data_IF_246066012682
#
_entry.id   IF_246066012682
#
_cell.length_a   1.000
_cell.length_b   1.000
_cell.length_c   1.000
_cell.angle_alpha   90.00
_cell.angle_beta   90.00
_cell.angle_gamma   90.00
#
_symmetry.space_group_name_H-M   'P 1'
#
loop_
_entity.id
_entity.type
_entity.pdbx_description
1 polymer ?
#
# COMPACT_ATOMS: atom_id res chain seq x y z
N UNK A 1 -18.50 1.67 -7.02
CA UNK A 1 -17.51 0.49 -6.87
C UNK A 1 -18.09 -0.82 -7.61
N UNK A 2 -17.03 -0.81 -8.86
CA UNK A 2 -17.72 -2.30 -9.60
C UNK A 2 -17.35 -3.14 -8.85
N UNK A 3 -17.93 -4.64 -9.48
CA UNK A 3 -17.14 -5.74 -8.27
C UNK A 3 -15.71 -6.41 -8.95
N UNK A 4 -15.31 -5.66 -10.06
CA UNK A 4 -13.84 -5.93 -10.54
C UNK A 4 -12.62 -5.17 -9.97
N UNK A 5 -13.53 -3.88 -9.21
CA UNK A 5 -12.35 -2.63 -8.17
C UNK A 5 -12.10 -3.74 -7.04
N UNK A 6 -12.60 -4.41 -6.61
CA UNK A 6 -12.57 -5.27 -5.22
C UNK A 6 -11.63 -6.50 -5.85
N UNK A 7 -11.43 -7.29 -6.90
CA UNK A 7 -10.20 -8.36 -7.39
C UNK A 7 -8.49 -7.36 -7.47
N UNK A 8 -8.95 -6.37 -7.58
CA UNK A 8 -7.82 -5.28 -8.17
C UNK A 8 -7.18 -4.94 -6.80
N UNK A 9 -7.96 -4.68 -5.98
CA UNK A 9 -7.27 -4.28 -4.30
C UNK A 9 -6.89 -5.35 -3.84
N UNK A 10 -7.69 -6.60 -3.93
CA UNK A 10 -7.40 -7.98 -3.21
C UNK A 10 -5.68 -8.18 -4.11
N UNK A 11 -5.89 -8.52 -5.28
CA UNK A 11 -4.39 -8.67 -5.90
C UNK A 11 -3.18 -8.10 -5.49
N UNK A 12 -3.70 -6.60 -5.92
CA UNK A 12 -2.41 -5.60 -4.97
C UNK A 12 -1.88 -5.24 -3.57
N UNK A 13 -2.74 -5.59 -2.70
CA UNK A 13 -2.58 -5.88 -1.13
C UNK A 13 -2.00 -7.43 -0.89
N UNK A 14 -2.26 -8.42 -1.29
CA UNK A 14 -1.45 -9.67 -1.54
C UNK A 14 -0.24 -9.68 -1.79
N UNK A 15 -0.11 -9.42 -3.29
CA UNK A 15 1.24 -9.03 -3.66
C UNK A 15 2.21 -7.85 -2.78
N UNK A 16 1.41 -6.75 -2.67
CA UNK A 16 2.34 -5.98 -1.19
C UNK A 16 3.00 -6.97 0.29
N UNK A 17 1.53 -7.34 0.54
CA UNK A 17 2.24 -8.19 1.87
C UNK A 17 3.10 -8.80 1.83
N UNK A 18 2.94 -10.10 0.53
CA UNK A 18 3.75 -10.78 0.32
C UNK A 18 5.31 -10.56 0.03
N UNK A 19 5.36 -9.25 -0.63
CA UNK A 19 6.83 -8.18 -1.12
C UNK A 19 7.34 -7.55 0.46
N UNK A 20 6.41 -7.11 1.30
CA UNK A 20 6.70 -6.84 2.97
C UNK A 20 7.30 -7.92 3.45
N UNK A 21 6.86 -8.95 3.75
CA UNK A 21 7.41 -10.23 4.07
C UNK A 21 8.21 -11.17 3.93
N UNK A 22 8.92 -10.58 2.40
CA UNK A 22 9.83 -11.60 1.53
C UNK A 22 9.52 -12.83 1.04
N UNK A 23 7.97 -13.26 1.39
CA UNK A 23 7.43 -14.42 0.65
C UNK A 23 7.17 -14.89 -0.86
N UNK A 24 7.67 -15.77 -1.18
CA UNK A 24 6.94 -16.37 -2.96
C UNK A 24 5.99 -16.89 -2.86
N UNK A 25 5.60 -17.17 -3.84
CA UNK A 25 3.99 -17.54 -4.12
C UNK A 25 4.20 -19.06 -3.91
N UNK A 26 5.38 -20.24 -4.35
CA UNK A 26 5.60 -20.79 -3.57
C UNK A 26 5.09 -21.65 -2.41
N UNK A 27 6.04 -20.64 -1.37
CA UNK A 27 6.27 -20.46 -0.49
C UNK A 27 4.83 -20.56 0.56
N UNK A 28 3.97 -19.48 0.23
CA UNK A 28 2.90 -19.25 0.20
C UNK A 28 1.41 -20.33 0.07
N UNK A 29 2.21 -21.12 -1.45
CA UNK A 29 1.12 -21.94 -1.57
C UNK A 29 1.19 -23.43 -0.66
N UNK A 30 2.58 -23.48 -0.33
CA UNK A 30 3.62 -24.70 0.66
C UNK A 30 2.18 -24.55 2.01
N UNK A 31 2.42 -23.59 2.82
CA UNK A 31 2.51 -22.95 3.91
C UNK A 31 1.09 -22.63 4.51
N UNK A 32 0.08 -22.38 3.14
CA UNK A 32 -1.56 -21.99 3.07
C UNK A 32 -1.99 -23.92 2.58
N UNK A 33 -1.42 -24.31 1.96
CA UNK A 33 -1.98 -25.79 1.31
C UNK A 33 -3.04 -25.55 0.65
N UNK A 34 -2.78 -24.43 -0.27
CA UNK A 34 -3.91 -23.82 -1.36
C UNK A 34 -2.84 -24.04 -2.73
N UNK A 35 -3.36 -24.75 -3.91
CA UNK A 35 -2.46 -25.18 -4.98
C UNK A 35 -2.30 -23.56 -6.10
N UNK A 36 -1.34 -23.76 -6.08
CA UNK A 36 -0.09 -22.71 -6.86
C UNK A 36 -1.53 -22.16 -7.60
N UNK A 37 -1.69 -22.85 -8.39
CA UNK A 37 -2.83 -21.92 -10.01
C UNK A 37 -3.72 -21.30 -9.10
N UNK A 38 -4.64 -21.84 -7.75
CA UNK A 38 -5.55 -20.67 -7.04
C UNK A 38 -5.32 -19.40 -6.45
N UNK A 39 -4.18 -19.53 -6.09
CA UNK A 39 -3.23 -18.29 -5.30
C UNK A 39 -2.93 -17.88 -6.57
N UNK A 40 -2.28 -18.06 -7.58
CA UNK A 40 -2.14 -16.72 -9.03
C UNK A 40 -3.04 -16.59 -9.10
N UNK A 41 -4.42 -17.18 -9.86
CA UNK A 41 -5.81 -16.53 -10.28
C UNK A 41 -6.03 -15.44 -9.05
N UNK A 42 -5.55 -15.54 -7.53
CA UNK A 42 -6.19 -14.30 -6.80
C UNK A 42 -5.10 -13.30 -6.68
N UNK A 43 -3.59 -12.98 -6.63
CA UNK A 43 -2.66 -12.45 -7.17
C UNK A 43 -2.51 -11.81 -8.66
N UNK A 44 -3.12 -12.81 -9.70
CA UNK A 44 -3.29 -11.98 -10.94
C UNK A 44 -4.98 -11.33 -10.98
N UNK A 45 -6.16 -11.15 -10.16
CA UNK A 45 -7.45 -10.70 -9.97
C UNK A 45 -8.20 -10.99 -10.92
N UNK A 46 -7.60 -12.54 -11.27
CA UNK A 46 -8.48 -13.22 -12.38
C UNK A 46 -9.78 -13.83 -11.39
N UNK A 47 -9.40 -14.08 -10.35
CA UNK A 47 -10.95 -15.02 -9.43
C UNK A 47 -10.67 -13.89 -8.29
N UNK A 48 -11.72 -14.16 -7.26
CA UNK A 48 -11.65 -13.63 -5.81
C UNK A 48 -11.76 -14.86 -5.31
N UNK A 49 -10.79 -14.81 -3.93
CA UNK A 49 -10.75 -15.87 -2.77
C UNK A 49 -12.43 -15.59 -1.49
N UNK A 50 -12.99 -17.04 -1.47
CA UNK A 50 -13.50 -16.56 -0.42
C UNK A 50 -13.27 -16.94 1.14
N UNK A 51 -14.33 -15.61 1.87
CA UNK A 51 -14.13 -15.41 3.34
C UNK A 51 -13.29 -15.88 4.04
N UNK A 52 -13.16 -17.39 3.66
CA UNK A 52 -12.30 -18.28 4.98
C UNK A 52 -10.86 -18.09 4.35
N UNK A 53 -10.65 -17.96 2.80
CA UNK A 53 -9.20 -18.17 2.36
C UNK A 53 -8.76 -17.20 2.75
N UNK A 54 -9.71 -15.43 2.80
CA UNK A 54 -9.48 -14.58 3.07
C UNK A 54 -8.70 -14.33 4.57
N UNK A 55 -9.91 -14.80 5.39
CA UNK A 55 -9.22 -14.75 7.07
C UNK A 55 -7.81 -16.06 7.35
N UNK A 56 -7.85 -16.79 6.65
CA UNK A 56 -6.58 -17.58 6.87
C UNK A 56 -5.38 -16.99 6.23
N UNK A 57 -5.22 -16.10 4.92
CA UNK A 57 -4.05 -15.15 4.38
C UNK A 57 -3.80 -14.21 5.74
N UNK A 58 -5.03 -13.06 6.06
CA UNK A 58 -4.55 -12.49 7.32
C UNK A 58 -4.39 -12.83 8.72
N UNK A 59 -4.72 -14.38 8.68
CA UNK A 59 -3.75 -15.18 10.40
C UNK A 59 -2.37 -14.90 9.05
N UNK A 60 -2.27 -15.84 8.09
CA UNK A 60 -0.55 -16.15 7.82
C UNK A 60 0.23 -14.80 7.50
N UNK A 61 -0.13 -13.73 7.55
CA UNK A 61 0.91 -12.61 6.96
C UNK A 61 0.63 -11.65 8.59
N UNK A 62 -0.12 -11.72 9.38
CA UNK A 62 -0.76 -11.41 10.84
C UNK A 62 -1.47 -10.17 10.49
N UNK A 63 -2.22 -9.40 9.53
CA UNK A 63 -2.72 -8.70 9.63
C UNK A 63 -4.42 -8.40 9.90
N UNK A 64 -4.92 -7.73 9.36
CA UNK A 64 -6.24 -7.81 9.74
C UNK A 64 -6.69 -7.96 8.05
N UNK A 65 -8.42 -8.80 8.26
CA UNK A 65 -9.25 -8.48 6.71
C UNK A 65 -9.17 -7.67 5.85
N UNK A 66 -9.39 -6.28 6.48
CA UNK A 66 -9.56 -5.12 5.67
C UNK A 66 -7.84 -4.78 5.14
N UNK A 67 -6.93 -5.23 5.47
CA UNK A 67 -5.46 -4.70 5.12
C UNK A 67 -5.57 -5.75 3.76
N UNK A 68 -7.09 -6.81 3.54
CA UNK A 68 -6.35 -7.94 1.99
C UNK A 68 -7.95 -6.77 1.14
N UNK A 69 -8.43 -6.66 1.66
CA UNK A 69 -9.76 -6.56 1.32
C UNK A 69 -10.50 -4.51 0.95
N UNK A 70 -9.89 -3.93 1.36
CA UNK A 70 -9.94 -2.52 1.56
C UNK A 70 -8.54 -1.63 0.82
N UNK A 71 -9.06 -0.96 0.01
CA UNK A 71 -7.90 0.02 -1.04
C UNK A 71 -7.07 0.73 0.18
N UNK A 72 -5.79 -0.26 0.62
CA UNK A 72 -4.32 0.98 1.04
C UNK A 72 -4.00 1.93 0.03
N UNK A 73 -4.54 3.37 0.73
CA UNK A 73 -4.28 4.67 0.55
C UNK A 73 -2.64 4.47 0.56
N UNK A 74 -1.97 3.92 -0.71
CA UNK A 74 -0.30 4.10 -0.79
C UNK A 74 0.05 5.65 -0.85
N UNK A 75 -1.20 6.61 -1.13
CA UNK A 75 -0.42 8.24 -0.76
C UNK A 75 0.13 8.13 0.32
N UNK A 76 0.76 7.66 1.24
CA UNK A 76 1.60 8.04 2.48
C UNK A 76 2.72 9.19 1.53
N UNK A 77 3.24 9.83 0.93
CA UNK A 77 4.32 10.73 0.34
C UNK A 77 5.02 10.65 1.63
N UNK A 78 5.89 9.76 1.72
CA UNK A 78 6.61 9.51 3.11
C UNK A 78 7.54 10.82 3.29
N UNK A 79 8.24 11.58 2.19
CA UNK A 79 8.65 12.98 2.46
C UNK A 79 7.71 13.86 3.11
N UNK A 80 6.30 13.87 2.55
CA UNK A 80 5.35 15.31 3.36
C UNK A 80 5.00 14.80 4.89
N UNK A 81 4.93 13.10 5.04
CA UNK A 81 4.23 12.88 6.23
C UNK A 81 5.84 12.90 6.78
N UNK A 82 7.30 13.26 6.57
CA UNK A 82 8.01 13.68 7.73
C UNK A 82 8.16 14.82 7.76
N UNK A 83 7.46 15.55 6.80
CA UNK A 83 7.52 17.03 6.72
C UNK A 83 6.37 17.52 7.43
N UNK A 84 5.17 16.99 7.35
CA UNK A 84 4.02 17.48 8.33
C UNK A 84 4.36 16.80 9.34
N UNK A 85 4.80 15.42 9.80
CA UNK A 85 5.23 15.57 11.61
C UNK A 85 6.07 16.38 12.33
N UNK A 86 6.48 17.46 11.85
CA UNK A 86 7.15 18.76 12.30
C UNK A 86 6.67 19.80 12.01
N UNK A 87 5.14 19.89 11.81
CA UNK A 87 4.82 21.14 11.68
C UNK A 87 3.47 20.78 12.74
N UNK A 88 2.94 21.81 13.63
CA UNK A 88 2.06 21.33 14.91
C UNK A 88 0.80 22.28 14.34
N UNK A 89 -0.36 21.81 14.85
CA UNK A 89 -1.81 22.34 14.51
C UNK A 89 -1.95 23.76 14.63
N UNK A 90 -1.38 24.43 15.37
CA UNK A 90 -0.94 25.87 15.80
C UNK A 90 -0.39 26.59 15.06
N UNK A 91 0.69 25.71 14.12
CA UNK A 91 1.69 27.27 12.93
C UNK A 91 0.43 27.87 12.54
N UNK A 92 1.58 29.42 12.21
CA UNK A 92 0.94 30.49 12.02
C UNK A 92 0.78 30.00 10.49
N UNK A 93 0.04 30.58 9.49
CA UNK A 93 -0.46 30.29 8.17
C UNK A 93 1.05 30.94 7.13
N UNK A 94 1.13 32.17 8.54
CA UNK A 94 2.30 32.79 7.54
C UNK A 94 3.52 31.76 7.18
N UNK A 95 4.09 31.38 8.99
CA UNK A 95 5.20 30.19 8.22
C UNK A 95 5.30 29.16 7.80
N UNK A 96 3.63 29.05 7.42
CA UNK A 96 3.65 27.50 6.58
C UNK A 96 3.76 28.03 5.19
N UNK A 97 3.94 29.29 4.78
CA UNK A 97 4.10 30.14 3.47
C UNK A 97 5.42 29.89 3.41
N UNK A 98 6.33 30.58 4.24
CA UNK A 98 7.52 30.53 4.26
C UNK A 98 7.74 28.56 3.79
N UNK A 99 7.56 28.26 4.44
CA UNK A 99 7.73 26.43 4.32
C UNK A 99 7.90 26.20 3.02
N UNK A 100 7.01 26.41 2.43
CA UNK A 100 6.08 25.69 0.85
C UNK A 100 7.19 26.82 0.13
N UNK A 101 7.94 27.97 0.48
CA UNK A 101 8.57 29.19 -0.61
C UNK A 101 9.72 28.42 -0.48
N UNK A 102 10.38 27.93 0.44
CA UNK A 102 11.69 27.49 0.52
C UNK A 102 11.25 26.20 -0.47
N UNK A 103 10.51 25.34 0.13
CA UNK A 103 10.54 24.08 -1.26
C UNK A 103 11.00 24.29 -2.30
N UNK A 104 9.60 25.29 -2.65
CA UNK A 104 9.93 25.68 -4.30
C UNK A 104 11.08 26.16 -4.62
N UNK A 105 11.92 27.38 -4.00
CA UNK A 105 12.90 27.51 -4.30
C UNK A 105 14.41 26.36 -4.74
N UNK A 106 13.99 25.23 -3.36
CA UNK A 106 15.23 24.27 -3.86
C UNK A 106 15.16 23.60 -4.97
N UNK A 107 13.46 23.54 -5.44
CA UNK A 107 13.27 22.89 -7.06
C UNK A 107 13.80 23.93 -7.77
N UNK A 108 13.29 24.94 -8.04
CA UNK A 108 13.62 25.77 -9.47
C UNK A 108 15.73 25.53 -8.77
N UNK A 109 16.40 25.80 -7.69
CA UNK A 109 17.43 25.46 -8.11
C UNK A 109 17.94 24.07 -8.62
N UNK A 110 17.41 22.84 -8.58
CA UNK A 110 17.36 21.90 -9.18
C UNK A 110 16.98 22.06 -10.45
N UNK A 111 16.12 22.53 -11.28
CA UNK A 111 15.80 22.48 -12.61
C UNK A 111 16.71 23.31 -13.50
N UNK A 112 16.85 24.74 -12.72
CA UNK A 112 18.02 25.49 -13.37
C UNK A 112 19.46 24.69 -13.46
N UNK A 113 19.51 23.68 -13.03
CA UNK A 113 21.59 23.30 -13.07
C UNK A 113 21.51 22.01 -14.33
N UNK A 114 20.16 21.59 -14.81
CA UNK A 114 20.39 20.85 -15.83
C UNK A 114 19.83 21.53 -17.51
#
# INVERSE_FOLDING_TARGET
MSALGNKEIMAKNIQRLMKSKGIDRNKMSDDLNIKYTTLTAWIKGDSYPRIDKIELMARYFGVSKSDLVEEQNQNRNEPADLVAAHIDEDTPDEEKEQIINFIENLKKARSNNE
#
